data_IF_085230432697
#
_entry.id   IF_085230432697
#
_cell.length_a   1.000
_cell.length_b   1.000
_cell.length_c   1.000
_cell.angle_alpha   90.00
_cell.angle_beta   90.00
_cell.angle_gamma   90.00
#
_symmetry.space_group_name_H-M   'P 1'
#
loop_
_entity.id
_entity.type
_entity.pdbx_description
1 polymer ?
#
# COMPACT_ATOMS: atom_id res chain seq x y z
N UNK A 1 -5.43 10.38 -2.18
CA UNK A 1 -5.74 9.18 -2.30
C UNK A 1 -6.33 8.53 -1.24
N UNK A 2 -6.92 7.19 -1.51
CA UNK A 2 -7.30 6.45 -0.66
C UNK A 2 -6.39 5.26 -0.60
N UNK A 3 -6.28 4.57 0.92
CA UNK A 3 -5.61 3.15 0.81
C UNK A 3 -6.36 2.29 1.66
N UNK A 4 -6.79 0.54 1.25
CA UNK A 4 -7.10 -0.14 1.88
C UNK A 4 -5.91 -1.48 1.98
N UNK A 5 -6.02 -1.77 3.05
CA UNK A 5 -5.07 -2.94 3.04
C UNK A 5 -5.92 -4.04 3.96
N UNK A 6 -6.38 -5.41 3.28
CA UNK A 6 -6.52 -6.40 3.71
C UNK A 6 -6.08 -7.72 3.21
N UNK A 7 -6.02 -8.88 4.60
CA UNK A 7 -5.21 -10.08 4.27
C UNK A 7 -5.40 -10.83 2.53
N UNK A 8 -7.05 -10.45 2.28
CA UNK A 8 -7.04 -11.09 0.81
C UNK A 8 -6.78 -10.56 -0.66
N UNK A 9 -7.11 -8.99 0.18
CA UNK A 9 -6.77 -7.70 -1.10
C UNK A 9 -6.38 -6.20 -0.24
N UNK A 10 -5.47 -5.86 -1.48
CA UNK A 10 -4.76 -4.51 -1.15
C UNK A 10 -5.53 -3.41 -2.60
N UNK A 11 -6.21 -2.36 -2.03
CA UNK A 11 -6.76 -1.63 -3.21
C UNK A 11 -5.93 -0.11 -2.55
N UNK A 12 -5.78 0.54 -3.79
CA UNK A 12 -5.48 2.23 -3.93
C UNK A 12 -6.34 2.87 -4.82
N UNK A 13 -7.10 3.83 -4.17
CA UNK A 13 -8.07 4.78 -5.61
C UNK A 13 -7.66 6.35 -5.24
N UNK A 14 -7.53 6.74 -6.50
CA UNK A 14 -7.18 8.48 -6.88
C UNK A 14 -8.44 8.46 -7.84
N UNK A 15 -8.52 9.92 -7.52
CA UNK A 15 -10.00 10.40 -8.46
C UNK A 15 -9.80 10.00 -9.75
N UNK A 16 -8.84 9.33 -10.80
CA UNK A 16 -8.79 8.95 -11.40
C UNK A 16 -8.75 7.21 -11.82
N UNK A 17 -8.07 6.68 -10.87
CA UNK A 17 -7.98 5.50 -11.19
C UNK A 17 -8.20 4.89 -9.41
N UNK A 18 -8.64 3.54 -9.68
CA UNK A 18 -8.96 2.61 -8.65
C UNK A 18 -8.16 1.14 -9.20
N UNK A 19 -7.02 0.61 -8.38
CA UNK A 19 -6.01 -0.58 -8.28
C UNK A 19 -6.72 -1.45 -7.04
N UNK A 20 -6.84 -2.46 -7.45
CA UNK A 20 -6.63 -3.76 -6.45
C UNK A 20 -6.03 -5.25 -6.79
N UNK A 21 -5.31 -5.28 -5.98
CA UNK A 21 -4.42 -6.50 -6.14
C UNK A 21 -4.15 -7.34 -5.02
N UNK A 22 -3.69 -8.76 -5.21
CA UNK A 22 -3.26 -9.73 -4.04
C UNK A 22 -2.41 -9.25 -3.28
N UNK A 23 -2.48 -9.18 -2.09
CA UNK A 23 -1.71 -9.20 -0.93
C UNK A 23 -0.27 -9.66 -1.14
N UNK A 24 0.50 -10.16 -2.19
CA UNK A 24 1.72 -10.99 -2.85
C UNK A 24 2.68 -9.94 -3.46
N UNK A 25 3.73 -9.88 -2.55
CA UNK A 25 4.75 -9.02 -2.90
C UNK A 25 5.99 -9.72 -3.45
N UNK A 26 6.52 -9.03 -4.73
CA UNK A 26 7.00 -9.21 -5.95
C UNK A 26 8.65 -8.85 -5.13
N UNK A 27 10.02 -8.86 -4.67
CA UNK A 27 11.01 -8.36 -4.76
C UNK A 27 11.79 -8.58 -5.67
N UNK A 28 12.67 -7.63 -5.34
CA UNK A 28 13.49 -7.36 -6.54
C UNK A 28 14.92 -7.19 -6.44
N UNK A 29 16.28 -7.18 -6.54
CA UNK A 29 17.73 -6.68 -6.55
C UNK A 29 17.87 -5.18 -7.23
N UNK A 30 17.41 -5.03 -8.23
CA UNK A 30 17.12 -4.16 -9.12
C UNK A 30 16.44 -2.89 -9.34
N UNK A 31 15.58 -3.55 -8.89
CA UNK A 31 14.53 -2.65 -9.14
C UNK A 31 13.29 -2.45 -7.83
N UNK A 32 12.20 -1.77 -8.57
CA UNK A 32 11.35 -1.12 -7.11
C UNK A 32 10.58 -2.62 -7.16
N UNK A 33 10.14 -2.95 -5.72
CA UNK A 33 9.07 -4.33 -5.98
C UNK A 33 7.90 -4.00 -6.54
N UNK A 34 6.98 -5.39 -6.78
CA UNK A 34 5.74 -5.25 -7.39
C UNK A 34 5.05 -5.28 -6.52
N UNK A 35 3.64 -5.31 -6.76
CA UNK A 35 2.80 -6.07 -5.78
C UNK A 35 1.66 -6.56 -6.54
N UNK A 36 0.79 -7.78 -6.15
CA UNK A 36 0.17 -8.18 -6.93
C UNK A 36 0.25 -9.84 -7.75
N UNK A 37 -0.77 -10.19 -8.49
CA UNK A 37 -0.07 -11.11 -9.55
C UNK A 37 -0.70 -11.08 -10.72
N UNK A 38 0.67 -12.06 -11.94
CA UNK A 38 0.61 -11.52 -13.33
C UNK A 38 -0.96 -11.07 -14.15
N UNK A 39 -1.72 -11.80 -13.45
CA UNK A 39 -2.90 -11.43 -14.00
C UNK A 39 -3.66 -10.37 -13.70
N UNK A 40 -3.30 -9.63 -12.60
CA UNK A 40 -3.34 -8.04 -12.17
C UNK A 40 -2.31 -7.22 -12.18
N UNK A 41 -1.34 -7.41 -12.49
CA UNK A 41 0.11 -6.81 -13.12
C UNK A 41 0.70 -7.22 -14.18
N UNK A 42 0.82 -6.06 -14.88
CA UNK A 42 1.47 -6.67 -15.99
C UNK A 42 2.85 -6.14 -16.25
N UNK A 43 3.34 -5.61 -14.99
CA UNK A 43 4.89 -5.21 -14.66
C UNK A 43 5.90 -6.78 -14.33
N UNK A 44 5.12 -7.58 -13.82
CA UNK A 44 5.37 -8.65 -13.07
C UNK A 44 5.85 -9.62 -14.70
N UNK A 45 7.31 -9.23 -15.16
CA UNK A 45 7.16 -9.83 -16.06
C UNK A 45 8.99 -10.07 -16.29
N UNK A 46 9.59 -10.17 -14.65
CA UNK A 46 10.50 -11.46 -14.53
C UNK A 46 10.56 -11.99 -13.77
N UNK A 47 11.31 -13.18 -12.94
CA UNK A 47 11.34 -13.65 -11.72
C UNK A 47 11.88 -12.97 -10.84
N UNK A 48 11.46 -12.75 -9.08
CA UNK A 48 11.70 -11.98 -8.47
C UNK A 48 11.62 -12.87 -6.99
N UNK A 49 11.78 -12.69 -5.97
CA UNK A 49 11.49 -13.33 -4.25
C UNK A 49 10.17 -12.86 -3.68
N UNK A 50 8.88 -13.63 -4.06
CA UNK A 50 7.67 -13.88 -3.42
C UNK A 50 7.25 -13.97 -2.19
N UNK A 51 7.01 -12.54 -1.81
CA UNK A 51 6.56 -12.71 -0.60
C UNK A 51 5.04 -12.87 0.15
N UNK A 52 3.98 -13.60 1.01
CA UNK A 52 3.09 -13.62 0.89
C UNK A 52 2.61 -13.63 2.58
N UNK A 53 1.34 -13.67 2.75
CA UNK A 53 1.22 -13.57 4.29
C UNK A 53 1.43 -12.45 5.21
N UNK A 54 2.04 -10.99 4.44
CA UNK A 54 2.77 -10.57 5.55
C UNK A 54 1.72 -9.28 6.18
N UNK A 55 0.81 -8.80 5.46
CA UNK A 55 -0.44 -8.56 6.12
C UNK A 55 -0.59 -8.90 7.66
N UNK A 56 -0.86 -10.38 7.39
CA UNK A 56 -1.15 -11.13 8.84
C UNK A 56 -0.05 -11.29 9.89
N UNK A 57 1.39 -10.91 9.61
CA UNK A 57 2.55 -10.72 10.32
C UNK A 57 2.80 -9.59 10.85
N UNK A 58 2.34 -8.20 10.55
CA UNK A 58 2.30 -7.02 11.10
C UNK A 58 1.58 -7.11 12.57
N UNK A 59 2.76 -7.01 13.44
CA UNK A 59 3.01 -6.97 14.87
C UNK A 59 3.80 -8.02 15.34
N UNK A 60 4.16 -8.92 14.52
CA UNK A 60 4.81 -10.50 14.77
C UNK A 60 6.15 -10.29 14.98
N UNK A 61 7.07 -10.53 16.22
CA UNK A 61 8.36 -10.39 16.36
C UNK A 61 9.21 -11.37 15.40
N UNK A 62 8.80 -12.73 15.01
CA UNK A 62 9.35 -13.82 14.31
C UNK A 62 9.21 -13.25 12.66
N UNK A 63 9.14 -12.10 12.38
CA UNK A 63 9.13 -11.70 11.14
C UNK A 63 8.51 -13.00 10.22
N UNK A 64 8.97 -12.90 8.64
CA UNK A 64 8.83 -13.59 7.34
C UNK A 64 10.22 -14.12 7.16
N UNK A 65 10.50 -15.05 7.12
CA UNK A 65 11.24 -16.28 6.65
C UNK A 65 11.11 -16.27 4.87
N UNK A 66 12.20 -15.41 3.68
CA UNK A 66 11.40 -15.77 2.21
C UNK A 66 12.25 -16.93 1.75
N UNK A 67 12.22 -17.14 0.74
CA UNK A 67 12.53 -18.38 -0.04
C UNK A 67 14.45 -18.55 -0.36
N UNK A 68 14.88 -17.34 0.05
CA UNK A 68 16.35 -16.76 -0.18
C UNK A 68 16.74 -17.32 1.30
N UNK A 69 16.03 -17.33 2.21
CA UNK A 69 16.42 -17.78 3.76
C UNK A 69 16.66 -16.28 5.21
N UNK A 70 15.89 -15.29 3.92
CA UNK A 70 16.16 -13.39 4.55
C UNK A 70 14.78 -12.96 5.62
N UNK A 71 15.19 -12.67 5.95
CA UNK A 71 14.05 -12.66 7.22
C UNK A 71 13.43 -11.29 7.11
N UNK A 72 11.76 -10.86 6.98
CA UNK A 72 11.88 -9.49 6.51
C UNK A 72 10.36 -9.28 7.55
N UNK A 73 10.26 -7.93 8.23
CA UNK A 73 9.25 -7.68 9.07
C UNK A 73 8.22 -7.57 8.47
N UNK A 74 6.91 -8.19 8.75
CA UNK A 74 5.49 -7.80 8.49
C UNK A 74 4.99 -5.94 8.00
N UNK A 75 5.42 -5.45 8.65
CA UNK A 75 5.09 -3.71 8.34
C UNK A 75 5.90 -3.43 7.16
N UNK A 76 6.95 -3.72 7.43
CA UNK A 76 8.14 -3.34 6.00
C UNK A 76 7.65 -3.46 5.06
N UNK A 77 7.10 -5.24 4.69
CA UNK A 77 6.38 -5.37 3.32
C UNK A 77 5.45 -4.81 3.40
N UNK A 78 4.36 -4.63 4.12
CA UNK A 78 3.03 -3.72 3.94
C UNK A 78 3.54 -2.48 3.71
N UNK A 79 4.51 -2.21 4.38
CA UNK A 79 4.95 -0.69 3.41
C UNK A 79 5.01 -0.05 2.05
N UNK A 80 6.04 -1.34 1.36
CA UNK A 80 6.49 -1.33 0.33
C UNK A 80 5.12 -2.23 -0.48
N UNK A 81 4.56 -2.97 -0.19
CA UNK A 81 3.39 -3.11 -1.34
C UNK A 81 2.67 -2.00 -1.45
N UNK A 82 2.06 -1.28 -0.15
CA UNK A 82 1.24 0.44 -0.35
C UNK A 82 1.92 1.13 -0.71
N UNK A 83 3.40 1.22 -1.24
CA UNK A 83 4.45 2.14 -1.99
C UNK A 83 4.28 1.68 -3.44
N UNK A 84 4.51 0.32 -3.47
CA UNK A 84 4.22 -0.22 -4.92
C UNK A 84 2.83 0.03 -5.67
N UNK A 85 1.93 -0.13 -4.67
CA UNK A 85 0.45 0.15 -5.10
C UNK A 85 -0.14 1.56 -5.47
N UNK A 86 0.58 2.59 -4.41
CA UNK A 86 0.17 4.04 -4.24
C UNK A 86 0.76 4.38 -6.09
N UNK A 87 2.27 3.38 -6.09
CA UNK A 87 2.77 4.21 -7.50
C UNK A 87 1.95 3.28 -8.79
N UNK A 88 1.42 2.50 -8.88
CA UNK A 88 0.72 1.75 -9.69
C UNK A 88 -0.64 3.00 -9.84
N UNK A 89 -1.67 2.92 -9.04
CA UNK A 89 -2.33 3.99 -8.60
C UNK A 89 -2.38 5.40 -9.41
N UNK A 90 -1.52 5.94 -9.34
CA UNK A 90 -0.73 7.21 -9.51
C UNK A 90 -0.21 7.41 -10.95
N UNK A 91 0.46 6.37 -11.80
CA UNK A 91 1.02 5.97 -12.74
C UNK A 91 2.35 6.53 -13.12
N UNK A 92 2.82 6.16 -11.69
CA UNK A 92 4.14 6.72 -11.43
C UNK A 92 4.41 8.28 -11.23
N UNK A 93 3.26 9.40 -11.26
CA UNK A 93 3.23 10.15 -11.13
C UNK A 93 3.35 10.36 -9.07
N UNK A 94 4.69 11.10 -8.57
CA UNK A 94 4.82 11.36 -7.02
C UNK A 94 3.97 12.24 -6.57
N UNK A 95 3.50 11.82 -5.90
CA UNK A 95 2.90 13.17 -5.96
C UNK A 95 3.17 13.98 -5.05
N UNK A 96 3.29 15.29 -6.00
CA UNK A 96 3.57 16.24 -5.18
C UNK A 96 2.96 17.20 -4.27
N UNK A 97 3.35 17.89 -3.29
CA UNK A 97 3.26 18.40 -2.06
C UNK A 97 2.35 19.74 -3.09
N UNK A 98 1.51 19.46 -3.83
CA UNK A 98 0.38 20.57 -4.25
C UNK A 98 -0.44 20.82 -3.23
N UNK A 99 -0.30 21.15 -2.02
CA UNK A 99 -1.22 21.46 -0.88
C UNK A 99 -2.40 22.52 -2.04
N UNK A 100 -3.48 21.79 -2.13
CA UNK A 100 -4.55 23.39 -2.54
C UNK A 100 -4.35 24.04 -1.33
N UNK A 101 -4.11 25.89 -1.97
CA UNK A 101 -3.76 27.04 -0.96
C UNK A 101 -5.23 27.64 -0.88
N UNK A 102 -6.20 26.55 -0.71
CA UNK A 102 -7.58 26.89 -0.23
C UNK A 102 -8.18 26.11 1.13
N UNK A 103 -7.25 25.43 2.00
CA UNK A 103 -7.20 25.10 3.26
C UNK A 103 -5.90 26.01 3.83
N UNK A 104 -6.59 27.31 3.61
CA UNK A 104 -6.23 28.64 4.77
C UNK A 104 -7.26 28.31 5.77
N UNK A 105 -6.89 27.95 6.87
CA UNK A 105 -7.96 28.32 7.71
C UNK A 105 -8.87 29.33 7.65
N UNK A 106 -9.87 29.47 7.57
CA UNK A 106 -10.93 29.74 8.36
C UNK A 106 -10.97 29.30 10.06
N UNK A 107 -10.57 30.40 10.56
CA UNK A 107 -10.33 30.35 12.05
C UNK A 107 -11.44 29.82 12.73
N UNK A 108 -12.82 28.63 12.35
CA UNK A 108 -13.86 28.35 13.01
C UNK A 108 -13.66 26.90 13.69
N UNK A 109 -13.40 26.77 14.91
CA UNK A 109 -13.21 25.84 15.34
C UNK A 109 -14.44 24.29 15.00
N UNK A 110 -14.33 23.49 14.66
CA UNK A 110 -15.39 22.36 14.68
C UNK A 110 -15.76 21.97 15.92
N UNK A 111 -17.26 22.45 16.51
CA UNK A 111 -17.91 22.29 17.93
C UNK A 111 -18.59 20.85 17.61
N UNK A 112 -17.58 19.67 18.01
CA UNK A 112 -18.06 18.52 18.24
C UNK A 112 -19.33 18.66 19.10
N UNK A 113 -20.35 18.27 18.44
CA UNK A 113 -21.51 18.41 19.42
C UNK A 113 -21.92 16.83 19.07
N UNK A 114 -21.69 15.64 20.40
CA UNK A 114 -22.21 15.08 20.69
C UNK A 114 -23.39 14.18 20.34
N UNK A 115 -23.39 13.11 19.27
CA UNK A 115 -24.05 12.00 18.69
C UNK A 115 -24.28 11.16 20.75
N UNK A 116 -25.37 11.25 21.00
CA UNK A 116 -26.08 10.64 22.48
C UNK A 116 -26.75 9.72 20.81
N UNK A 117 -27.01 8.19 21.66
CA UNK A 117 -27.88 7.32 20.91
C UNK A 117 -28.82 7.80 21.60
N UNK A 118 -30.24 7.10 20.66
CA UNK A 118 -31.12 6.19 21.08
C UNK A 118 -31.30 5.06 20.37
#
# INVERSE_FOLDING_TARGET
MGLSIGATNLAAVTAERAVTRKPVLTLYQGRSPEVGVPAENPNLTEPGLVITDFVDRVGDPAGIVAADGTTHRGETLVAEALRALAYAATGGARCRRRWPSAIRRTGRRPRWRHCAAR
#
